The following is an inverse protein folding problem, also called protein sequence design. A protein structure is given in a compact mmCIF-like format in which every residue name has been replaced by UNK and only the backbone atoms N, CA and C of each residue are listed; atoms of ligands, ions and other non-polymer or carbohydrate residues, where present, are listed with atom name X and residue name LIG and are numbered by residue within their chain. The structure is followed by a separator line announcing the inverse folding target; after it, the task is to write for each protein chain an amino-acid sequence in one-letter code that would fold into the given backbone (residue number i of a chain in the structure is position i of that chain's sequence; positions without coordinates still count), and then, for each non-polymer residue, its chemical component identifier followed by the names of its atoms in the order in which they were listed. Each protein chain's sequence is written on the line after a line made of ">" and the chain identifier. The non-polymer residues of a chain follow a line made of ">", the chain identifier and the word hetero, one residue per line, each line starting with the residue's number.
data_IF_307874040636
#
_entry.id   IF_307874040636
#
_cell.length_a   1.000
_cell.length_b   1.000
_cell.length_c   1.000
_cell.angle_alpha   90.00
_cell.angle_beta   90.00
_cell.angle_gamma   90.00
#
_symmetry.space_group_name_H-M   'P 1'
#
loop_
_entity.id
_entity.type
_entity.pdbx_description
1 polymer ?
#
# COMPACT_ATOMS: atom_id res chain seq x y z
N UNK A 1 -30.20 -61.79 -11.23
CA UNK A 1 -29.90 -61.09 -9.86
C UNK A 1 -29.10 -59.63 -10.68
N UNK A 2 -29.26 -58.27 -10.08
CA UNK A 2 -28.69 -57.32 -11.02
C UNK A 2 -27.82 -56.97 -9.34
N UNK A 3 -26.24 -56.88 -9.71
CA UNK A 3 -25.47 -56.60 -9.21
C UNK A 3 -25.41 -54.49 -8.78
N UNK A 4 -25.76 -54.62 -7.93
CA UNK A 4 -25.68 -52.94 -7.45
C UNK A 4 -23.96 -52.84 -6.78
N UNK A 5 -23.64 -51.82 -8.11
CA UNK A 5 -22.29 -50.84 -7.55
C UNK A 5 -22.67 -50.08 -6.38
N UNK A 6 -22.20 -50.24 -5.32
CA UNK A 6 -22.12 -48.66 -4.30
C UNK A 6 -20.95 -47.92 -4.87
N UNK A 7 -21.24 -46.55 -5.12
CA UNK A 7 -20.12 -45.95 -5.25
C UNK A 7 -19.91 -45.04 -4.40
N UNK A 8 -19.01 -45.04 -3.26
CA UNK A 8 -18.99 -43.96 -1.96
C UNK A 8 -18.23 -43.23 -2.66
N UNK A 9 -19.05 -42.00 -2.66
CA UNK A 9 -18.35 -40.49 -2.83
C UNK A 9 -17.66 -40.32 -1.95
N UNK A 10 -16.47 -40.42 -2.18
CA UNK A 10 -15.28 -39.55 -0.84
C UNK A 10 -15.74 -38.03 -1.13
N UNK A 11 -16.43 -37.48 0.18
CA UNK A 11 -16.29 -36.28 -0.27
C UNK A 11 -15.19 -35.46 1.35
N UNK A 12 -14.05 -34.87 0.21
CA UNK A 12 -12.92 -34.63 0.50
C UNK A 12 -12.99 -33.61 1.24
N UNK A 13 -13.86 -33.15 2.88
CA UNK A 13 -13.87 -32.10 3.34
C UNK A 13 -12.01 -31.85 3.17
N UNK A 14 -11.83 -30.47 2.48
CA UNK A 14 -11.12 -29.49 2.65
C UNK A 14 -10.74 -28.89 3.86
N UNK A 15 -10.56 -29.61 4.75
CA UNK A 15 -10.26 -28.36 6.15
C UNK A 15 -9.84 -26.89 5.53
N UNK A 16 -10.01 -26.06 5.22
CA UNK A 16 -9.23 -24.78 5.04
C UNK A 16 -9.05 -24.21 6.22
N UNK A 17 -7.55 -24.60 6.31
CA UNK A 17 -6.61 -23.97 7.52
C UNK A 17 -6.40 -22.33 7.09
N UNK A 18 -7.11 -21.87 8.26
CA UNK A 18 -7.16 -20.60 8.51
C UNK A 18 -5.45 -19.78 8.70
N UNK A 19 -5.53 -18.81 8.16
CA UNK A 19 -4.48 -18.50 8.18
C UNK A 19 -3.75 -17.54 9.12
N UNK A 20 -2.92 -18.19 9.86
CA UNK A 20 -2.10 -17.19 11.28
C UNK A 20 -1.62 -16.12 10.93
N UNK A 21 -1.42 -14.74 11.99
CA UNK A 21 -0.37 -14.20 12.34
C UNK A 21 0.59 -14.22 12.41
N UNK A 22 1.63 -13.85 12.01
CA UNK A 22 3.40 -14.48 12.40
C UNK A 22 3.69 -13.02 12.55
N UNK A 23 4.94 -13.28 13.76
CA UNK A 23 5.09 -11.74 13.79
C UNK A 23 7.15 -12.30 13.73
N UNK A 24 7.96 -11.01 13.56
CA UNK A 24 9.14 -11.29 13.71
C UNK A 24 9.71 -9.77 13.36
N UNK A 25 10.66 -9.56 13.77
CA UNK A 25 11.36 -8.51 13.97
C UNK A 25 12.77 -8.43 12.78
N UNK A 26 12.81 -7.09 12.37
CA UNK A 26 13.75 -6.67 11.13
C UNK A 26 14.64 -5.65 11.50
N UNK A 27 16.32 -6.32 11.97
CA UNK A 27 17.14 -5.78 12.57
C UNK A 27 18.51 -5.30 11.34
N UNK A 28 17.94 -6.19 10.19
CA UNK A 28 19.38 -6.18 9.26
C UNK A 28 19.43 -4.73 8.47
N UNK A 29 19.48 -3.59 9.05
CA UNK A 29 19.84 -2.23 8.32
C UNK A 29 20.34 -1.47 9.80
N UNK A 30 21.07 -0.26 9.46
CA UNK A 30 21.75 0.87 10.15
C UNK A 30 20.34 1.77 10.85
N UNK A 31 19.06 0.93 10.70
CA UNK A 31 17.97 2.19 11.24
C UNK A 31 16.88 1.27 12.74
N UNK A 32 16.52 1.82 13.59
CA UNK A 32 15.84 1.46 14.34
C UNK A 32 15.02 0.25 14.07
N UNK A 33 15.02 -0.86 14.83
CA UNK A 33 14.51 -2.32 13.96
C UNK A 33 11.95 -2.16 13.72
N UNK A 34 11.98 -2.56 13.08
CA UNK A 34 10.83 -2.86 12.74
C UNK A 34 10.43 -3.93 12.84
N UNK A 35 9.22 -3.76 13.84
CA UNK A 35 8.26 -5.07 14.24
C UNK A 35 7.31 -5.50 13.08
N UNK A 36 7.48 -6.60 12.48
CA UNK A 36 6.49 -7.05 11.17
C UNK A 36 5.49 -8.07 11.73
N UNK A 37 4.11 -7.76 10.99
CA UNK A 37 3.32 -8.85 10.80
C UNK A 37 3.29 -9.26 9.76
N UNK A 38 3.09 -10.76 9.64
CA UNK A 38 2.93 -11.41 8.42
C UNK A 38 2.19 -12.67 8.27
N UNK A 39 1.35 -13.17 7.14
CA UNK A 39 0.71 -14.35 7.29
C UNK A 39 0.99 -14.77 5.97
N UNK A 40 1.59 -16.01 5.69
CA UNK A 40 1.72 -17.17 4.63
C UNK A 40 0.33 -18.22 4.18
N UNK A 41 0.32 -18.98 3.00
CA UNK A 41 -0.07 -19.42 2.88
C UNK A 41 0.33 -20.95 3.24
N UNK A 42 -0.74 -22.03 3.41
CA UNK A 42 -0.13 -23.80 4.03
C UNK A 42 1.15 -23.68 3.33
N UNK A 43 1.26 -24.06 2.03
CA UNK A 43 2.40 -24.36 1.23
C UNK A 43 2.78 -22.85 0.52
N UNK A 44 4.11 -22.75 0.42
CA UNK A 44 5.11 -21.19 0.56
C UNK A 44 6.05 -22.25 -1.15
N UNK A 45 5.44 -21.64 -2.72
CA UNK A 45 6.65 -21.84 -3.85
C UNK A 45 7.60 -20.88 -4.26
N UNK A 46 8.33 -21.27 -4.99
CA UNK A 46 9.72 -20.21 -5.27
C UNK A 46 8.74 -19.03 -6.14
N UNK A 47 7.56 -19.38 -6.73
CA UNK A 47 6.68 -18.12 -7.17
C UNK A 47 5.31 -17.40 -6.36
N UNK A 48 5.44 -17.58 -5.01
CA UNK A 48 4.88 -17.07 -4.44
C UNK A 48 4.36 -15.83 -4.55
N UNK A 49 3.23 -15.34 -4.51
CA UNK A 49 3.33 -13.52 -4.21
C UNK A 49 3.89 -12.85 -2.77
N UNK A 50 4.57 -11.83 -2.78
CA UNK A 50 4.65 -11.19 -1.87
C UNK A 50 3.81 -10.06 -1.92
N UNK A 51 3.26 -9.58 -0.94
CA UNK A 51 2.13 -8.00 -0.66
C UNK A 51 2.29 -7.42 0.52
N UNK A 52 2.67 -6.21 0.16
CA UNK A 52 2.84 -5.53 1.30
C UNK A 52 1.79 -4.47 1.69
N UNK A 53 1.18 -4.70 3.13
CA UNK A 53 0.15 -3.98 3.90
C UNK A 53 0.53 -2.49 4.42
N UNK A 54 0.98 -1.59 4.30
CA UNK A 54 1.04 -0.72 4.77
C UNK A 54 -0.12 -0.01 6.13
N UNK A 55 -0.17 -0.13 7.34
CA UNK A 55 -0.58 0.54 8.30
C UNK A 55 -1.71 2.12 7.85
N UNK A 56 -2.24 2.29 8.44
CA UNK A 56 -3.04 3.75 8.98
C UNK A 56 -2.01 4.15 10.15
N UNK A 57 -2.33 5.98 9.75
CA UNK A 57 -1.83 6.87 11.46
C UNK A 57 -2.01 6.42 12.64
N UNK A 58 -3.08 5.25 12.74
CA UNK A 58 -3.32 5.08 14.06
C UNK A 58 -2.51 3.83 14.81
N UNK A 59 -1.54 2.76 13.25
CA UNK A 59 -0.67 1.96 13.69
C UNK A 59 -1.28 0.68 14.25
N UNK A 60 -2.86 0.22 14.12
CA UNK A 60 -3.53 -0.91 13.77
C UNK A 60 -2.92 -1.85 12.59
N UNK A 61 -1.04 -2.14 12.90
CA UNK A 61 -0.47 -2.74 11.87
C UNK A 61 -1.35 -4.37 11.81
N UNK A 62 -1.43 -4.78 12.87
CA UNK A 62 -2.32 -6.57 13.24
C UNK A 62 -3.55 -6.48 12.53
N UNK A 63 -4.28 -5.35 12.85
CA UNK A 63 -5.46 -5.02 12.38
C UNK A 63 -5.99 -5.09 11.10
N UNK A 64 -5.25 -3.99 10.53
CA UNK A 64 -5.39 -3.68 8.64
C UNK A 64 -4.51 -4.66 8.43
N UNK A 65 -3.92 -5.89 9.11
CA UNK A 65 -3.37 -7.27 8.28
C UNK A 65 -4.77 -8.16 8.15
N UNK A 66 -5.42 -8.43 9.82
CA UNK A 66 -6.51 -8.88 9.57
C UNK A 66 -7.54 -8.88 8.87
N UNK A 67 -7.88 -7.76 8.23
CA UNK A 67 -8.72 -7.01 6.93
C UNK A 67 -8.49 -7.78 5.92
N UNK A 68 -7.08 -8.40 5.89
CA UNK A 68 -6.86 -8.66 4.68
C UNK A 68 -6.83 -10.59 4.97
N UNK A 69 -6.88 -11.23 5.78
CA UNK A 69 -6.84 -12.61 6.22
C UNK A 69 -8.07 -13.31 5.45
N UNK A 70 -9.28 -12.68 5.16
CA UNK A 70 -10.48 -13.57 4.65
C UNK A 70 -9.85 -13.36 2.87
N UNK A 71 -9.68 -12.40 2.30
CA UNK A 71 -9.51 -11.93 1.08
C UNK A 71 -8.50 -12.47 0.16
N UNK A 72 -7.30 -13.16 0.80
CA UNK A 72 -6.30 -14.15 0.24
C UNK A 72 -6.73 -15.63 0.29
N UNK A 73 -7.49 -15.95 0.66
CA UNK A 73 -8.08 -17.44 1.42
C UNK A 73 -7.95 -17.82 0.18
N UNK A 74 -6.87 -19.39 -0.05
CA UNK A 74 -6.74 -19.91 -1.15
C UNK A 74 -6.10 -19.08 -1.84
N UNK A 75 -5.53 -17.90 -2.32
CA UNK A 75 -4.11 -17.36 -2.86
C UNK A 75 -2.85 -17.88 -2.59
N UNK A 76 -2.68 -18.39 -3.32
CA UNK A 76 -0.53 -17.92 -3.50
C UNK A 76 -0.02 -16.65 -2.81
N UNK A 77 -0.37 -16.10 -1.80
CA UNK A 77 0.20 -14.94 -1.60
C UNK A 77 0.63 -14.68 -0.11
N UNK A 78 1.75 -14.54 0.16
CA UNK A 78 2.02 -13.68 1.57
C UNK A 78 1.90 -12.42 2.12
N UNK A 79 1.31 -11.72 3.06
CA UNK A 79 1.17 -10.88 3.59
C UNK A 79 2.04 -10.17 4.08
N UNK A 80 2.63 -9.37 4.31
CA UNK A 80 3.42 -8.53 5.02
C UNK A 80 3.37 -7.03 5.43
N UNK A 81 3.20 -6.79 6.82
CA UNK A 81 2.55 -5.53 7.14
C UNK A 81 3.76 -5.07 8.38
N UNK A 82 4.16 -3.89 8.13
CA UNK A 82 5.83 -3.28 8.84
C UNK A 82 4.72 -2.51 9.75
N UNK A 83 5.53 -2.32 10.95
CA UNK A 83 4.90 -1.63 11.87
C UNK A 83 6.21 -0.07 12.22
N UNK A 84 5.94 0.83 11.51
CA UNK A 84 6.41 1.79 11.89
C UNK A 84 6.07 2.23 12.97
N UNK A 85 6.94 2.03 14.06
CA UNK A 85 6.06 2.83 15.45
C UNK A 85 6.28 4.12 15.38
N UNK A 86 5.26 4.58 16.44
CA UNK A 86 5.64 6.13 16.65
C UNK A 86 6.63 6.54 17.54
N UNK A 87 7.43 6.05 18.27
CA UNK A 87 8.76 6.33 18.98
C UNK A 87 9.67 6.58 17.85
N UNK A 88 10.11 5.55 16.75
CA UNK A 88 11.34 5.74 15.91
C UNK A 88 10.57 6.51 14.77
N UNK A 89 8.93 5.96 14.28
CA UNK A 89 8.82 6.65 12.66
C UNK A 89 7.87 7.64 12.85
N UNK A 90 7.81 8.08 13.65
CA UNK A 90 6.71 9.18 13.49
C UNK A 90 6.38 9.74 12.32
N UNK A 91 7.03 9.99 11.51
CA UNK A 91 6.67 10.74 10.32
C UNK A 91 6.90 9.66 9.29
N UNK A 92 6.29 8.36 9.63
CA UNK A 92 6.86 7.34 8.37
C UNK A 92 5.74 7.68 7.23
N UNK A 93 4.48 8.27 6.84
CA UNK A 93 3.54 9.05 6.02
C UNK A 93 4.52 9.52 5.10
N UNK A 94 5.49 10.38 5.29
CA UNK A 94 6.32 11.00 4.71
C UNK A 94 7.77 10.59 4.34
N UNK A 95 7.91 9.73 4.63
CA UNK A 95 9.54 9.00 4.21
C UNK A 95 10.81 9.32 5.74
N UNK A 96 9.90 9.79 6.08
CA UNK A 96 11.10 10.42 7.27
C UNK A 96 12.03 11.50 6.52
N UNK A 97 11.28 11.95 5.21
CA UNK A 97 12.22 13.30 5.20
C UNK A 97 11.79 14.59 5.72
N UNK A 98 10.26 14.65 6.08
CA UNK A 98 9.84 16.14 6.78
C UNK A 98 8.93 15.90 7.83
N UNK A 99 8.46 16.69 8.52
CA UNK A 99 6.95 16.60 9.11
C UNK A 99 6.12 16.71 8.15
N UNK A 100 4.81 16.80 8.90
CA UNK A 100 3.21 16.96 7.79
C UNK A 100 3.25 18.48 7.09
N UNK A 101 4.17 19.11 8.15
CA UNK A 101 3.68 20.73 7.55
C UNK A 101 4.79 21.05 6.92
N UNK A 102 6.03 20.22 6.06
CA UNK A 102 7.13 20.50 4.87
C UNK A 102 8.15 20.94 5.99
N UNK A 103 8.62 20.63 7.10
CA UNK A 103 9.97 21.22 7.67
C UNK A 103 10.74 19.72 7.76
N UNK A 104 11.99 20.00 7.14
CA UNK A 104 12.67 19.32 6.85
C UNK A 104 13.27 18.55 7.61
N UNK A 105 13.61 17.32 7.84
CA UNK A 105 14.09 16.65 9.11
C UNK A 105 15.67 16.87 8.86
N UNK A 106 16.40 16.65 9.82
CA UNK A 106 17.52 17.18 9.60
C UNK A 106 18.40 15.59 10.11
N UNK A 107 17.68 14.60 10.64
CA UNK A 107 18.04 13.46 10.86
C UNK A 107 17.99 12.47 9.34
N UNK A 108 18.53 12.45 8.55
CA UNK A 108 17.92 11.82 7.63
C UNK A 108 19.08 10.04 7.41
N UNK A 109 19.07 9.61 9.10
CA UNK A 109 19.35 8.14 9.26
C UNK A 109 18.23 6.93 9.38
N UNK A 110 17.38 7.91 9.67
CA UNK A 110 16.05 7.13 9.32
C UNK A 110 14.83 6.66 8.22
N UNK A 111 15.59 7.65 6.99
CA UNK A 111 15.20 7.65 5.97
C UNK A 111 14.19 6.13 5.34
N UNK A 112 13.15 6.10 4.90
CA UNK A 112 12.46 5.13 4.32
C UNK A 112 12.56 4.71 2.99
N UNK A 113 13.14 5.43 2.29
CA UNK A 113 12.51 5.14 0.40
C UNK A 113 13.37 3.85 0.26
N UNK A 114 14.26 3.27 1.14
CA UNK A 114 14.88 1.44 0.66
C UNK A 114 14.12 0.77 1.52
N UNK A 115 12.92 0.95 2.33
CA UNK A 115 12.41 0.30 3.81
C UNK A 115 11.83 -1.04 2.89
N UNK A 116 10.49 -0.78 1.75
CA UNK A 116 10.33 -2.06 1.36
C UNK A 116 11.15 -2.83 0.20
N UNK A 117 12.04 -2.49 -0.24
CA UNK A 117 12.87 -2.87 -1.55
C UNK A 117 13.80 -4.07 -0.16
N UNK A 118 14.32 -3.57 1.33
CA UNK A 118 14.99 -4.29 2.17
C UNK A 118 14.10 -5.40 2.60
N UNK A 119 13.29 -5.21 2.93
CA UNK A 119 11.95 -6.09 3.52
C UNK A 119 11.88 -7.26 2.44
N UNK A 120 11.53 -6.42 1.10
CA UNK A 120 11.22 -7.63 0.30
C UNK A 120 12.30 -8.82 -0.05
N UNK A 121 13.90 -8.32 -0.31
CA UNK A 121 14.74 -9.29 0.19
C UNK A 121 14.84 -9.79 0.98
N UNK A 122 14.49 -9.70 2.24
CA UNK A 122 14.67 -10.41 3.49
C UNK A 122 13.12 -11.52 3.14
N UNK A 123 12.39 -10.86 3.17
CA UNK A 123 11.21 -12.04 3.02
C UNK A 123 11.71 -13.26 1.66
N UNK A 124 11.82 -12.80 0.69
CA UNK A 124 11.96 -13.49 -0.51
C UNK A 124 13.10 -14.78 0.08
N UNK A 125 14.30 -14.35 0.56
CA UNK A 125 15.25 -15.26 1.14
C UNK A 125 14.98 -16.17 2.57
N UNK A 126 14.07 -15.31 3.16
CA UNK A 126 13.56 -16.08 4.61
C UNK A 126 12.96 -17.02 4.30
N UNK A 127 11.87 -16.94 3.49
CA UNK A 127 10.65 -17.82 2.57
C UNK A 127 11.25 -18.55 1.71
N UNK A 128 12.53 -18.36 0.93
CA UNK A 128 12.64 -19.35 -0.69
C UNK A 128 12.02 -18.81 -2.13
N UNK A 129 11.42 -17.27 -1.69
CA UNK A 129 10.72 -16.85 -2.88
C UNK A 129 11.58 -16.30 -4.25
N UNK A 130 11.40 -16.63 -4.90
CA UNK A 130 12.10 -16.28 -6.39
C UNK A 130 11.44 -15.13 -7.09
N UNK A 131 10.26 -14.79 -7.59
CA UNK A 131 9.39 -13.85 -7.32
C UNK A 131 10.23 -12.59 -7.56
N UNK A 132 10.02 -11.48 -8.99
CA UNK A 132 10.94 -10.52 -8.70
C UNK A 132 9.99 -9.29 -8.28
N UNK A 133 8.76 -9.36 -8.61
CA UNK A 133 8.32 -8.50 -7.56
C UNK A 133 7.35 -8.59 -6.93
N UNK A 134 6.66 -7.44 -6.03
CA UNK A 134 5.77 -7.53 -4.82
C UNK A 134 4.59 -6.57 -5.17
N UNK A 135 3.38 -6.52 -4.68
CA UNK A 135 1.99 -5.92 -4.56
C UNK A 135 2.06 -5.02 -3.57
N UNK A 136 1.65 -3.76 -3.36
CA UNK A 136 1.40 -2.53 -2.56
C UNK A 136 -0.27 -2.42 -2.36
N UNK A 137 -0.40 -2.49 -0.75
CA UNK A 137 -1.59 -1.89 -0.49
C UNK A 137 -1.39 -0.75 0.90
N UNK A 138 -2.09 0.27 0.55
CA UNK A 138 -2.10 1.30 1.71
C UNK A 138 -3.44 2.22 1.91
N UNK A 139 -3.99 2.25 3.13
CA UNK A 139 -5.19 2.80 3.46
C UNK A 139 -4.49 4.16 4.40
N UNK A 140 -5.46 4.95 4.03
CA UNK A 140 -5.00 6.56 4.99
C UNK A 140 -3.73 7.51 5.20
N UNK A 141 -2.79 6.82 6.31
CA UNK A 141 -1.77 6.94 6.42
C UNK A 141 -1.03 6.18 5.42
N UNK A 142 -0.77 5.04 5.26
CA UNK A 142 -0.43 4.00 4.74
C UNK A 142 -0.55 4.05 2.96
N UNK A 143 -1.62 5.17 2.41
CA UNK A 143 -1.86 5.35 0.90
C UNK A 143 -0.46 6.38 0.92
N UNK A 144 -0.89 7.49 2.02
CA UNK A 144 0.27 8.95 2.25
C UNK A 144 1.67 8.02 1.66
N UNK A 145 2.26 6.94 3.00
CA UNK A 145 3.33 6.41 2.72
C UNK A 145 3.87 5.45 0.99
N UNK A 146 2.85 5.00 0.90
CA UNK A 146 2.82 4.10 -0.75
C UNK A 146 2.83 4.70 -1.69
N UNK A 147 2.34 6.45 -1.92
CA UNK A 147 2.67 7.38 -3.21
C UNK A 147 3.63 8.35 -3.05
N UNK A 148 4.07 8.44 -1.96
CA UNK A 148 5.43 9.05 -1.70
C UNK A 148 6.29 7.73 -2.27
N UNK A 149 6.35 6.81 -1.38
CA UNK A 149 7.32 5.38 -1.95
C UNK A 149 7.79 5.56 -3.19
N UNK A 150 6.75 5.55 -3.94
CA UNK A 150 6.90 4.89 -5.28
C UNK A 150 7.53 6.00 -6.15
N UNK A 151 6.67 7.62 -5.66
CA UNK A 151 7.44 8.42 -6.17
C UNK A 151 9.37 8.90 -5.69
N UNK A 152 9.95 8.66 -4.65
CA UNK A 152 11.20 8.94 -3.88
C UNK A 152 12.06 7.97 -4.13
N UNK A 153 11.56 6.86 -3.87
CA UNK A 153 12.74 5.37 -3.78
C UNK A 153 12.75 4.97 -5.69
N UNK A 154 14.07 4.35 -5.35
CA UNK A 154 14.56 3.83 -6.10
C UNK A 154 13.83 2.68 -6.64
N UNK A 155 13.08 2.13 -5.41
CA UNK A 155 12.64 0.77 -6.27
C UNK A 155 11.51 0.46 -7.48
N UNK A 156 11.90 -0.26 -8.60
CA UNK A 156 10.77 -0.57 -9.85
C UNK A 156 10.09 -2.18 -9.53
N UNK A 157 10.26 -2.55 -8.43
CA UNK A 157 10.13 -4.24 -8.45
C UNK A 157 8.50 -3.96 -8.14
N UNK A 158 7.49 -2.97 -8.01
CA UNK A 158 6.07 -3.16 -7.85
C UNK A 158 5.39 -3.85 -9.22
N UNK A 159 4.71 -4.72 -8.79
CA UNK A 159 3.63 -5.51 -10.07
C UNK A 159 2.05 -4.75 -10.22
N UNK A 160 1.56 -4.52 -9.00
CA UNK A 160 0.44 -3.70 -8.90
C UNK A 160 0.13 -3.12 -7.42
N UNK A 161 -0.67 -2.15 -7.61
CA UNK A 161 -0.16 -0.96 -6.00
C UNK A 161 -1.49 -0.19 -6.27
N UNK A 162 -2.65 -0.30 -5.02
CA UNK A 162 -3.69 0.22 -4.61
C UNK A 162 -3.73 0.93 -3.25
N UNK A 163 -4.00 2.26 -3.85
CA UNK A 163 -3.82 3.68 -2.75
C UNK A 163 -4.87 3.40 -2.53
N UNK A 164 -5.40 3.59 -0.96
CA UNK A 164 -6.64 3.95 -0.82
C UNK A 164 -6.90 4.99 0.78
N UNK A 165 -7.93 6.09 0.12
CA UNK A 165 -8.34 7.21 1.24
C UNK A 165 -7.17 7.80 1.64
N UNK A 166 -5.94 8.41 0.99
CA UNK A 166 -5.59 9.09 1.75
C UNK A 166 -5.95 10.62 2.20
N UNK A 167 -4.99 10.95 3.42
CA UNK A 167 -5.68 12.20 4.01
C UNK A 167 -5.04 13.43 3.06
N UNK A 168 -4.18 13.37 2.45
CA UNK A 168 -3.34 14.32 1.28
C UNK A 168 -2.66 13.67 0.60
N UNK A 169 -1.92 14.49 -0.62
CA UNK A 169 -1.39 13.57 -1.76
C UNK A 169 -0.35 14.67 -1.80
N UNK A 170 0.99 14.05 -2.31
CA UNK A 170 2.07 14.59 -2.70
C UNK A 170 1.90 14.87 -4.41
N UNK A 171 1.51 15.57 -5.12
CA UNK A 171 1.52 16.03 -6.69
C UNK A 171 2.91 16.06 -7.31
N UNK A 172 3.12 15.72 -8.19
CA UNK A 172 3.93 15.42 -9.18
C UNK A 172 4.09 17.00 -9.65
N UNK A 173 4.43 17.78 -8.88
CA UNK A 173 4.41 19.42 -9.16
C UNK A 173 5.84 20.09 -8.30
N UNK A 174 6.95 20.08 -9.22
CA UNK A 174 8.13 20.94 -8.76
C UNK A 174 8.34 22.54 -8.14
N UNK A 175 6.68 23.01 -8.64
CA UNK A 175 6.91 24.42 -7.95
C UNK A 175 6.25 24.68 -5.95
N UNK A 176 5.72 23.33 -5.60
CA UNK A 176 5.09 22.68 -4.58
C UNK A 176 6.23 22.20 -3.83
N UNK A 177 6.66 22.56 -2.55
CA UNK A 177 7.38 21.88 -1.59
C UNK A 177 6.71 20.82 -1.08
N UNK A 178 7.48 19.39 -1.12
CA UNK A 178 7.48 18.44 -0.26
C UNK A 178 6.77 18.68 1.14
N UNK A 179 5.73 18.09 2.02
CA UNK A 179 5.21 16.46 1.18
C UNK A 179 3.98 16.71 0.34
N UNK A 180 3.50 18.42 0.24
CA UNK A 180 2.09 18.66 -1.06
C UNK A 180 2.62 18.21 -2.37
N UNK A 181 3.98 18.57 -2.77
CA UNK A 181 4.39 18.53 -4.08
C UNK A 181 5.99 18.54 -4.10
N UNK A 182 6.65 17.62 -5.16
CA UNK A 182 7.64 17.51 -5.33
C UNK A 182 8.97 18.13 -5.18
N UNK A 183 8.92 19.32 -4.94
CA UNK A 183 9.61 21.00 -4.82
C UNK A 183 10.81 20.10 -3.91
N UNK A 184 12.32 19.85 -4.26
CA UNK A 184 13.24 19.77 -3.57
C UNK A 184 13.12 18.27 -3.23
N UNK A 185 13.23 17.56 -3.97
CA UNK A 185 12.57 16.47 -4.28
C UNK A 185 13.49 16.00 -5.28
N UNK A 186 14.11 14.87 -5.33
CA UNK A 186 15.14 14.41 -6.64
C UNK A 186 14.37 13.46 -7.30
N UNK A 187 13.68 13.65 -8.17
CA UNK A 187 12.21 13.11 -9.02
C UNK A 187 12.16 12.92 -10.59
N UNK A 188 12.89 12.58 -11.26
CA UNK A 188 13.66 12.75 -12.35
C UNK A 188 12.26 12.14 -13.42
N UNK A 189 12.53 12.83 -14.81
CA UNK A 189 11.17 12.26 -15.24
C UNK A 189 10.99 11.16 -16.12
N UNK A 190 12.39 10.25 -15.76
CA UNK A 190 12.50 8.65 -15.91
C UNK A 190 11.42 7.98 -14.65
N UNK A 191 11.60 8.52 -13.81
CA UNK A 191 10.92 8.34 -12.42
C UNK A 191 9.52 8.36 -12.72
N UNK A 192 8.86 9.60 -13.26
CA UNK A 192 7.59 9.92 -13.15
C UNK A 192 7.23 9.02 -14.35
N UNK A 193 7.65 8.46 -15.27
CA UNK A 193 7.48 8.03 -16.50
C UNK A 193 6.82 6.18 -16.25
N UNK A 194 7.68 5.88 -14.86
CA UNK A 194 7.54 4.77 -14.45
C UNK A 194 6.74 4.56 -13.14
N UNK A 195 6.27 5.81 -12.86
CA UNK A 195 5.30 6.15 -11.72
C UNK A 195 3.93 5.68 -12.62
N UNK A 196 3.60 6.76 -13.48
CA UNK A 196 2.69 6.70 -14.52
C UNK A 196 2.32 4.94 -15.12
N UNK A 197 3.49 4.85 -15.48
CA UNK A 197 2.91 3.16 -16.27
C UNK A 197 2.45 2.31 -15.14
N UNK A 198 2.87 2.54 -13.98
CA UNK A 198 2.07 0.94 -12.86
C UNK A 198 0.91 0.53 -12.98
N UNK A 199 0.62 -0.45 -12.68
CA UNK A 199 -0.61 -0.75 -12.49
C UNK A 199 -0.93 -0.44 -11.37
N UNK A 200 -1.74 1.02 -10.97
CA UNK A 200 -2.05 1.95 -10.04
C UNK A 200 -3.60 1.54 -10.01
N UNK A 201 -3.84 1.39 -8.51
CA UNK A 201 -5.72 2.04 -8.54
C UNK A 201 -5.34 3.10 -6.98
N UNK A 202 -6.34 4.22 -7.61
CA UNK A 202 -6.74 5.22 -6.75
C UNK A 202 -7.99 4.80 -6.03
N UNK A 203 -8.25 4.10 -4.58
CA UNK A 203 -9.58 3.84 -4.42
C UNK A 203 -10.11 4.38 -2.98
N UNK A 204 -11.06 5.48 -3.48
CA UNK A 204 -12.01 6.09 -2.47
C UNK A 204 -13.13 6.03 -2.04
N UNK A 205 -13.08 5.83 -0.83
CA UNK A 205 -14.55 5.59 -0.47
C UNK A 205 -15.97 7.10 -0.70
N UNK A 206 -16.83 6.39 -1.34
CA UNK A 206 -17.91 7.29 -1.83
C UNK A 206 -18.60 7.70 -0.51
N UNK A 207 -18.50 7.70 0.90
CA UNK A 207 -18.78 8.16 2.06
C UNK A 207 -17.48 8.73 2.99
N UNK A 208 -16.31 8.79 2.19
CA UNK A 208 -15.26 9.80 3.11
C UNK A 208 -14.89 10.91 2.27
N UNK A 209 -16.52 11.65 2.26
CA UNK A 209 -16.75 13.00 2.06
C UNK A 209 -16.58 14.22 3.25
N UNK A 210 -16.37 13.27 4.55
CA UNK A 210 -16.70 14.77 5.86
C UNK A 210 -15.84 15.22 5.97
N UNK A 211 -15.92 17.09 5.22
CA UNK A 211 -14.22 17.77 6.16
C UNK A 211 -14.54 17.86 6.98
N UNK A 212 -15.38 17.68 8.59
CA UNK A 212 -14.92 17.82 9.61
C UNK A 212 -14.80 16.56 9.96
N UNK A 213 -14.13 15.61 9.45
CA UNK A 213 -13.59 14.07 10.14
C UNK A 213 -12.46 14.36 10.94
N UNK A 214 -12.28 13.72 11.92
CA UNK A 214 -11.80 13.76 13.62
C UNK A 214 -9.83 13.39 12.98
N UNK A 215 -9.76 12.55 12.04
CA UNK A 215 -8.09 12.27 11.30
C UNK A 215 -8.24 12.82 9.98
N UNK A 216 -8.94 13.84 9.91
CA UNK A 216 -8.77 14.82 7.97
C UNK A 216 -7.54 15.76 8.56
N UNK A 217 -6.24 15.45 7.45
CA UNK A 217 -5.39 16.87 7.87
C UNK A 217 -5.87 17.65 7.17
N UNK A 218 -5.83 19.26 8.32
CA UNK A 218 -6.62 20.55 8.71
C UNK A 218 -5.54 21.81 7.48
N UNK A 219 -3.87 20.88 7.62
CA UNK A 219 -3.26 22.02 7.12
C UNK A 219 -4.12 22.99 6.21
N UNK A 220 -3.53 23.88 5.38
CA UNK A 220 -3.77 25.12 4.60
C UNK A 220 -3.96 24.41 3.24
N UNK A 221 -2.62 23.64 3.07
CA UNK A 221 -1.93 23.10 1.78
C UNK A 221 -2.89 21.38 1.56
N UNK A 222 -3.26 20.97 2.91
CA UNK A 222 -3.88 19.81 2.39
C UNK A 222 -5.42 20.42 1.99
N UNK A 223 -6.22 21.59 2.16
CA UNK A 223 -7.02 21.88 1.95
C UNK A 223 -7.32 22.58 1.15
N UNK A 224 -6.42 22.59 0.26
CA UNK A 224 -6.05 23.27 -1.03
C UNK A 224 -5.99 22.31 -2.46
N UNK A 225 -6.14 21.16 -1.65
CA UNK A 225 -6.25 19.72 -2.52
C UNK A 225 -7.57 19.39 -2.35
N UNK A 226 -8.36 19.88 -1.48
CA UNK A 226 -9.83 19.03 -1.57
C UNK A 226 -10.76 19.54 -0.51
N UNK A 227 -11.76 19.34 0.38
CA UNK A 227 -12.74 19.77 1.51
C UNK A 227 -12.50 18.73 1.89
N UNK A 228 -12.72 17.38 1.52
CA UNK A 228 -12.61 15.85 2.72
C UNK A 228 -11.55 14.83 1.17
N UNK A 229 -11.19 13.65 2.20
CA UNK A 229 -10.45 12.71 1.00
C UNK A 229 -10.68 11.94 0.13
N UNK A 230 -12.23 12.18 -0.51
CA UNK A 230 -12.90 12.00 -1.75
C UNK A 230 -12.28 12.78 -2.74
N UNK A 231 -12.88 13.79 -2.43
CA UNK A 231 -12.39 15.02 -3.25
C UNK A 231 -10.85 15.34 -3.60
N UNK A 232 -9.50 15.49 -2.69
CA UNK A 232 -8.32 15.21 -2.54
C UNK A 232 -7.48 14.22 -3.61
N UNK A 233 -7.98 12.92 -3.45
CA UNK A 233 -7.73 11.74 -4.07
C UNK A 233 -8.50 11.69 -5.59
N UNK A 234 -9.81 12.48 -5.81
CA UNK A 234 -10.24 12.92 -7.43
C UNK A 234 -9.21 13.85 -7.83
N UNK A 235 -9.00 15.06 -7.51
CA UNK A 235 -7.63 15.95 -7.56
C UNK A 235 -6.48 15.26 -7.54
N UNK A 236 -6.20 14.31 -7.30
CA UNK A 236 -4.74 13.96 -7.18
C UNK A 236 -4.61 13.14 -8.36
N UNK A 237 -5.86 12.09 -8.80
CA UNK A 237 -6.07 11.37 -9.70
C UNK A 237 -6.04 12.04 -11.10
N UNK A 238 -7.12 13.19 -11.01
CA UNK A 238 -6.91 13.67 -12.67
C UNK A 238 -5.71 14.65 -12.55
N UNK A 239 -5.04 14.99 -11.74
CA UNK A 239 -3.72 15.63 -11.90
C UNK A 239 -2.71 15.01 -12.66
N UNK A 240 -2.92 13.51 -12.10
CA UNK A 240 -1.37 12.36 -12.66
C UNK A 240 -2.18 11.90 -14.14
N UNK A 241 -3.44 12.05 -14.60
CA UNK A 241 -4.00 11.69 -15.76
C UNK A 241 -3.76 13.35 -16.58
N UNK A 242 -4.01 14.52 -16.32
CA UNK A 242 -3.16 16.00 -16.80
C UNK A 242 -1.75 15.46 -16.82
N UNK A 243 -1.12 15.11 -16.08
CA UNK A 243 0.82 14.68 -15.90
C UNK A 243 0.47 14.46 -17.57
N UNK A 244 0.05 12.97 -17.22
CA UNK A 244 0.31 12.14 -18.38
C UNK A 244 0.54 12.57 -19.79
N UNK A 245 -0.74 13.24 -20.13
CA UNK A 245 -0.97 13.93 -21.05
C UNK A 245 0.21 15.15 -21.31
N UNK A 246 0.09 15.57 -20.65
CA UNK A 246 1.36 16.86 -20.99
C UNK A 246 2.89 16.33 -21.16
N UNK A 247 3.30 14.98 -20.36
CA UNK A 247 4.41 14.90 -20.88
C UNK A 247 4.41 14.06 -21.89
N UNK A 248 3.62 13.47 -22.50
CA UNK A 248 3.34 12.23 -23.11
C UNK A 248 4.00 11.18 -22.65
N UNK A 249 3.35 10.68 -21.75
CA UNK A 249 3.83 9.80 -20.76
C UNK A 249 2.46 8.61 -20.58
N UNK A 250 3.09 7.32 -20.93
CA UNK A 250 2.16 6.19 -20.67
C UNK A 250 1.70 6.32 -19.09
N UNK A 251 -0.02 5.68 -19.26
CA UNK A 251 -0.55 5.81 -18.08
C UNK A 251 -1.60 4.71 -17.76
N UNK A 252 -1.39 3.95 -16.54
CA UNK A 252 -2.03 3.11 -16.14
C UNK A 252 -2.49 3.05 -14.87
N UNK A 253 -2.53 4.43 -14.14
CA UNK A 253 -3.87 4.21 -13.13
C UNK A 253 -5.03 3.81 -13.23
N UNK A 254 -6.05 3.24 -12.11
CA UNK A 254 -7.41 3.35 -12.36
C UNK A 254 -7.64 4.40 -11.18
N UNK A 255 -9.34 4.40 -11.53
CA UNK A 255 -9.84 5.28 -10.64
C UNK A 255 -11.32 4.66 -9.98
N UNK A 256 -11.38 4.34 -8.81
CA UNK A 256 -12.41 3.70 -7.92
C UNK A 256 -12.66 4.33 -7.16
N UNK A 257 -13.91 4.84 -7.15
CA UNK A 257 -15.20 5.45 -5.80
C UNK A 257 -16.07 3.85 -5.49
N UNK A 258 -16.20 3.44 -4.23
CA UNK A 258 -16.14 2.25 -3.19
C UNK A 258 -17.69 3.33 -3.13
N UNK A 259 -18.62 2.34 -3.40
CA UNK A 259 -20.43 3.06 -2.58
C UNK A 259 -20.18 2.57 -1.30
N UNK A 260 -20.89 3.58 -0.48
CA UNK A 260 -21.48 3.25 0.70
C UNK A 260 -19.80 2.71 2.06
N UNK A 261 -18.69 2.89 1.41
CA UNK A 261 -17.63 2.72 2.41
C UNK A 261 -17.27 4.05 2.75
N UNK A 262 -16.73 4.62 3.94
CA UNK A 262 -16.16 5.52 4.37
C UNK A 262 -15.04 5.92 4.87
N UNK A 263 -14.16 6.13 5.77
CA UNK A 263 -12.98 5.68 6.26
C UNK A 263 -12.71 4.78 7.10
N UNK A 264 -12.82 3.35 6.31
CA UNK A 264 -12.36 2.15 6.76
C UNK A 264 -11.72 1.28 6.51
N UNK A 265 -10.97 0.99 6.71
CA UNK A 265 -9.66 0.07 6.17
C UNK A 265 -10.54 -1.75 5.65
N UNK A 266 -11.46 -2.29 5.94
CA UNK A 266 -11.69 -3.30 5.65
C UNK A 266 -12.77 -3.24 4.65
N UNK A 267 -13.59 -2.31 4.41
CA UNK A 267 -14.22 -1.88 3.24
C UNK A 267 -13.70 -1.50 1.69
N UNK A 268 -12.08 -0.70 1.75
CA UNK A 268 -11.48 -0.10 1.19
C UNK A 268 -10.51 -1.66 0.92
N UNK A 269 -9.85 -2.65 1.73
CA UNK A 269 -9.72 -3.72 1.81
C UNK A 269 -9.93 -4.47 0.22
N UNK A 270 -11.20 -4.67 1.15
CA UNK A 270 -12.28 -6.03 0.00
C UNK A 270 -12.41 -5.03 -1.36
N UNK A 271 -12.55 -3.91 -1.85
CA UNK A 271 -12.79 -3.26 -2.61
C UNK A 271 -11.37 -3.64 -3.89
N UNK A 272 -10.45 -3.42 -2.75
CA UNK A 272 -9.02 -3.28 -3.64
C UNK A 272 -8.54 -4.62 -3.95
N UNK A 273 -9.30 -5.42 -3.10
CA UNK A 273 -8.54 -7.27 -2.96
C UNK A 273 -8.63 -7.37 -4.57
N UNK A 274 -9.68 -7.47 -5.83
CA UNK A 274 -9.83 -7.86 -6.92
C UNK A 274 -8.67 -7.42 -7.65
N UNK A 275 -8.71 -5.88 -7.46
CA UNK A 275 -7.65 -5.27 -8.42
C UNK A 275 -6.27 -5.99 -7.82
N UNK A 276 -5.93 -6.35 -6.78
CA UNK A 276 -4.55 -6.66 -6.71
C UNK A 276 -4.40 -8.44 -6.43
N UNK A 277 -5.65 -9.17 -6.87
CA UNK A 277 -5.85 -10.39 -6.27
C UNK A 277 -5.95 -10.83 -7.38
N UNK A 278 -6.42 -10.51 -8.60
CA UNK A 278 -7.36 -11.13 -9.80
C UNK A 278 -6.64 -12.67 -10.85
N UNK A 279 -5.36 -12.20 -10.31
CA UNK A 279 -4.21 -13.52 -11.07
C UNK A 279 -3.37 -14.09 -10.16
N UNK A 280 -4.09 -14.16 -8.82
CA UNK A 280 -3.26 -15.52 -8.04
C UNK A 280 -4.04 -16.39 -7.31
#
# INVERSE_FOLDING_TARGET
>A
MPKIFFIASLIFCQFLIARDIQETTYSYWNKPDIQIYYSAPPTISENTMIMFVIHGASRKTKQDLNDWLPLVEGRDVVLIAPEFSKEFYNEYAYLMKTTKTGRILKDTSRDLESSLGDLFNFFSSKLKISTKKFRLYGHSGGSQFVHRYLLLSDETRVDKVAMANAGFYTFANPAIKYPFGIKNMDVSDHRLKWFLSLKGGVFLGGEDNNPKHRSLPSMRKAKQQGEHRLERGTNFFNHLVGLGVKKNMPFRWRYHVVPGVSHDNAGMSLAAADFLLEDL
#
